data_IF_566951323711
#
_entry.id   IF_566951323711
#
_cell.length_a   1.000
_cell.length_b   1.000
_cell.length_c   1.000
_cell.angle_alpha   90.00
_cell.angle_beta   90.00
_cell.angle_gamma   90.00
#
_symmetry.space_group_name_H-M   'P 1'
#
loop_
_entity.id
_entity.type
_entity.pdbx_description
1 polymer ?
#
# COMPACT_ATOMS: atom_id res chain seq x y z
N UNK A 1 -0.30 -12.68 -26.35
CA UNK A 1 0.84 -12.75 -26.86
C UNK A 1 1.45 -12.56 -25.23
N UNK A 2 2.33 -13.51 -24.77
CA UNK A 2 2.50 -13.90 -23.45
C UNK A 2 3.52 -12.41 -23.15
N UNK A 3 3.74 -12.09 -21.69
CA UNK A 3 4.59 -10.94 -21.13
C UNK A 3 6.14 -11.67 -21.50
N UNK A 4 6.14 -12.55 -21.73
CA UNK A 4 7.74 -13.60 -21.83
C UNK A 4 8.40 -13.04 -23.05
N UNK A 5 7.72 -12.83 -24.00
CA UNK A 5 8.15 -12.86 -25.60
C UNK A 5 7.58 -11.52 -26.62
N UNK A 6 7.35 -10.75 -25.84
CA UNK A 6 6.32 -9.54 -26.92
C UNK A 6 7.60 -7.98 -26.55
N UNK A 7 7.88 -7.63 -27.73
CA UNK A 7 7.85 -5.93 -27.83
C UNK A 7 8.09 -5.30 -26.02
N UNK A 8 8.67 -4.28 -25.88
CA UNK A 8 7.93 -3.49 -24.69
C UNK A 8 6.78 -2.31 -25.10
N UNK A 9 6.60 -2.19 -26.94
CA UNK A 9 5.34 -1.48 -27.44
C UNK A 9 4.25 -2.94 -27.28
N UNK A 10 4.26 -3.98 -27.38
CA UNK A 10 3.25 -5.12 -27.45
C UNK A 10 3.11 -5.15 -26.05
N UNK A 11 3.81 -4.84 -24.96
CA UNK A 11 3.56 -5.04 -23.46
C UNK A 11 2.96 -3.69 -22.83
N UNK A 12 3.48 -1.95 -23.58
CA UNK A 12 2.55 -1.15 -23.34
C UNK A 12 1.37 -1.05 -23.79
N UNK A 13 1.04 -1.52 -25.16
CA UNK A 13 -0.50 -2.04 -26.10
C UNK A 13 -1.31 -2.80 -24.92
N UNK A 14 -1.10 -3.66 -24.38
CA UNK A 14 -1.37 -4.86 -23.60
C UNK A 14 -1.60 -4.58 -22.12
N UNK A 15 -1.08 -3.53 -21.80
CA UNK A 15 -1.45 -2.75 -20.43
C UNK A 15 -2.57 -1.50 -20.49
N UNK A 16 -2.55 -1.03 -21.98
CA UNK A 16 -3.78 -0.17 -21.89
C UNK A 16 -4.96 -1.10 -22.25
N UNK A 17 -4.95 -2.04 -23.10
CA UNK A 17 -6.13 -2.77 -22.89
C UNK A 17 -7.14 -3.31 -21.59
N UNK A 18 -5.91 -4.26 -21.07
CA UNK A 18 -5.80 -4.48 -19.44
C UNK A 18 -6.88 -3.23 -18.71
N UNK A 19 -6.34 -2.08 -18.92
CA UNK A 19 -6.50 -0.53 -18.39
C UNK A 19 -8.23 -0.65 -18.13
N UNK A 20 -8.80 -0.89 -19.43
CA UNK A 20 -10.37 -1.29 -19.83
C UNK A 20 -11.48 -2.08 -19.06
N UNK A 21 -10.51 -2.96 -18.80
CA UNK A 21 -10.98 -4.36 -18.36
C UNK A 21 -10.68 -4.49 -16.91
N UNK A 22 -9.72 -3.46 -16.39
CA UNK A 22 -9.16 -3.29 -15.04
C UNK A 22 -10.31 -2.61 -14.61
N UNK A 23 -11.03 -1.67 -15.36
CA UNK A 23 -12.05 -0.62 -14.60
C UNK A 23 -13.47 -1.08 -14.67
N UNK A 24 -14.03 -1.94 -15.99
CA UNK A 24 -15.11 -2.67 -15.81
C UNK A 24 -15.19 -3.58 -14.96
N UNK A 25 -14.37 -4.16 -14.66
CA UNK A 25 -14.22 -5.10 -13.11
C UNK A 25 -14.43 -4.61 -11.83
N UNK A 26 -14.30 -3.11 -11.84
CA UNK A 26 -14.67 -2.41 -10.71
C UNK A 26 -16.35 -1.96 -10.79
N UNK A 27 -17.01 -2.49 -11.50
CA UNK A 27 -18.86 -2.13 -11.78
C UNK A 27 -19.30 -3.20 -10.73
N UNK A 28 -19.22 -4.93 -11.23
CA UNK A 28 -19.63 -5.91 -10.47
C UNK A 28 -19.01 -6.20 -9.40
N UNK A 29 -17.63 -5.41 -8.96
CA UNK A 29 -17.34 -5.59 -7.42
C UNK A 29 -18.00 -4.92 -6.59
N UNK A 30 -18.40 -3.13 -7.40
CA UNK A 30 -19.02 -2.12 -6.90
C UNK A 30 -17.52 -1.54 -6.19
N UNK A 31 -16.31 -1.60 -7.00
CA UNK A 31 -15.09 -1.07 -6.65
C UNK A 31 -15.35 0.66 -6.51
N UNK A 32 -15.72 1.17 -7.40
CA UNK A 32 -16.04 3.00 -7.34
C UNK A 32 -16.86 3.26 -6.01
N UNK A 33 -17.97 2.82 -5.92
CA UNK A 33 -18.83 2.70 -4.79
C UNK A 33 -18.19 2.67 -3.35
N UNK A 34 -17.44 1.54 -3.39
CA UNK A 34 -16.51 1.05 -2.33
C UNK A 34 -15.68 1.87 -1.67
N UNK A 35 -14.74 2.14 -2.95
CA UNK A 35 -13.55 3.44 -2.40
C UNK A 35 -14.02 4.72 -2.07
N UNK A 36 -15.15 5.23 -2.51
CA UNK A 36 -16.03 6.73 -1.66
C UNK A 36 -16.61 6.22 -0.36
N UNK A 37 -16.90 4.82 -0.48
CA UNK A 37 -17.77 4.45 0.92
C UNK A 37 -16.34 4.76 2.15
N UNK A 38 -15.25 3.79 1.76
CA UNK A 38 -14.01 3.94 2.65
C UNK A 38 -13.70 4.77 2.96
N UNK A 39 -13.35 6.06 1.55
CA UNK A 39 -12.82 7.28 2.30
C UNK A 39 -13.25 8.13 2.65
N UNK A 40 -15.04 7.83 2.88
CA UNK A 40 -15.98 8.58 3.67
C UNK A 40 -15.65 8.13 5.08
N UNK A 41 -15.91 6.93 4.89
CA UNK A 41 -15.47 6.44 6.20
C UNK A 41 -14.23 6.68 7.02
N UNK A 42 -12.86 6.89 7.04
CA UNK A 42 -11.24 7.41 6.98
C UNK A 42 -11.66 8.52 7.49
N UNK A 43 -12.99 9.34 6.59
CA UNK A 43 -12.63 10.90 7.09
C UNK A 43 -13.25 10.89 8.36
N UNK A 44 -14.46 10.37 8.67
CA UNK A 44 -15.41 10.00 10.05
C UNK A 44 -14.65 9.49 10.67
N UNK A 45 -13.29 8.68 10.69
CA UNK A 45 -12.86 8.05 11.86
C UNK A 45 -11.64 8.95 12.36
N UNK A 46 -11.28 9.62 11.61
CA UNK A 46 -10.51 10.76 10.94
C UNK A 46 -11.23 12.15 12.45
N UNK A 47 -12.52 12.19 12.16
CA UNK A 47 -13.29 13.17 13.36
C UNK A 47 -13.53 13.31 14.14
N UNK A 48 -13.74 11.62 14.42
CA UNK A 48 -13.84 11.32 16.01
C UNK A 48 -12.58 11.06 16.71
N UNK A 49 -11.01 11.27 16.02
CA UNK A 49 -10.12 10.88 16.67
C UNK A 49 -9.92 9.77 17.00
N UNK A 50 -10.57 8.99 16.29
CA UNK A 50 -10.07 7.28 16.10
C UNK A 50 -9.16 6.96 15.95
N UNK A 51 -7.61 7.22 15.37
CA UNK A 51 -6.45 7.14 15.36
C UNK A 51 -6.09 7.89 16.12
N UNK A 52 -5.91 8.59 17.37
CA UNK A 52 -5.17 9.22 18.25
C UNK A 52 -5.62 9.09 19.80
N UNK A 53 -7.53 9.11 19.87
CA UNK A 53 -7.46 8.86 21.44
C UNK A 53 -8.15 7.54 21.44
N UNK A 54 -8.54 6.87 20.45
CA UNK A 54 -9.67 5.51 21.46
C UNK A 54 -8.38 4.63 20.47
N UNK A 55 -7.33 4.54 19.47
CA UNK A 55 -6.51 3.63 19.14
C UNK A 55 -5.76 2.84 20.04
N UNK A 56 -5.58 3.78 21.51
CA UNK A 56 -4.91 2.90 22.53
C UNK A 56 -6.02 2.24 23.47
N UNK A 57 -7.47 2.01 22.68
CA UNK A 57 -8.48 1.08 23.36
C UNK A 57 -7.90 -0.73 22.86
N UNK A 58 -7.94 -1.40 24.35
CA UNK A 58 -8.02 -2.76 24.02
C UNK A 58 -8.77 -3.40 23.68
N UNK A 59 -9.96 -2.74 23.85
CA UNK A 59 -11.51 -3.05 23.95
C UNK A 59 -11.78 -3.10 22.31
N UNK A 60 -11.68 -1.77 21.79
CA UNK A 60 -11.29 -1.68 20.35
C UNK A 60 -10.49 -2.76 19.44
N UNK A 61 -9.41 -3.45 19.85
CA UNK A 61 -8.25 -3.85 19.12
C UNK A 61 -8.80 -5.79 19.15
N UNK A 62 -9.29 -5.65 20.52
CA UNK A 62 -9.76 -7.20 20.68
C UNK A 62 -11.22 -7.06 19.79
N UNK A 63 -12.06 -6.51 19.81
CA UNK A 63 -13.57 -6.42 18.82
C UNK A 63 -13.11 -6.40 17.31
N UNK A 64 -12.70 -5.40 16.91
CA UNK A 64 -11.82 -4.96 15.78
C UNK A 64 -11.44 -6.41 15.30
N UNK A 65 -10.47 -6.98 15.87
CA UNK A 65 -9.81 -9.05 15.64
C UNK A 65 -10.91 -9.57 15.19
N UNK A 66 -11.98 -9.59 16.56
CA UNK A 66 -12.86 -10.89 16.52
C UNK A 66 -13.51 -10.58 15.54
N UNK A 67 -14.03 -9.37 15.34
CA UNK A 67 -15.31 -9.46 14.10
C UNK A 67 -14.70 -9.33 12.80
N UNK A 68 -13.43 -9.11 12.59
CA UNK A 68 -13.26 -8.93 11.02
C UNK A 68 -12.37 -10.41 11.12
N UNK A 69 -11.80 -11.29 12.15
CA UNK A 69 -11.79 -12.49 11.82
C UNK A 69 -12.92 -13.46 11.74
N UNK A 70 -13.87 -13.30 12.48
CA UNK A 70 -15.77 -14.46 12.36
C UNK A 70 -16.10 -13.65 10.53
N UNK A 71 -16.22 -12.39 10.34
CA UNK A 71 -16.52 -12.11 8.95
C UNK A 71 -16.04 -12.68 7.86
N UNK A 72 -14.47 -12.76 8.42
CA UNK A 72 -13.27 -12.99 6.89
C UNK A 72 -13.64 -14.85 6.82
N UNK A 73 -13.98 -15.69 7.90
CA UNK A 73 -14.04 -16.68 7.90
C UNK A 73 -15.72 -17.18 7.47
N UNK A 74 -16.57 -16.71 8.03
CA UNK A 74 -17.83 -16.63 7.57
C UNK A 74 -17.56 -16.40 6.00
N UNK A 75 -17.25 -15.69 5.24
CA UNK A 75 -17.09 -15.16 3.61
C UNK A 75 -16.38 -16.08 2.77
N UNK A 76 -15.06 -16.60 3.59
CA UNK A 76 -14.38 -17.79 2.97
C UNK A 76 -15.46 -19.49 3.14
N UNK A 77 -15.85 -19.28 4.27
CA UNK A 77 -17.16 -20.72 3.76
C UNK A 77 -18.23 -20.87 3.22
N UNK A 78 -18.88 -19.54 3.10
CA UNK A 78 -20.49 -19.00 2.27
C UNK A 78 -19.84 -19.43 0.99
N UNK A 79 -18.37 -19.04 0.41
CA UNK A 79 -18.03 -19.32 -1.25
C UNK A 79 -18.42 -18.02 -1.89
N UNK A 80 -17.74 -17.45 -2.85
CA UNK A 80 -18.63 -16.48 -3.51
C UNK A 80 -17.00 -15.18 -4.46
N UNK A 81 -17.98 -14.83 -5.46
CA UNK A 81 -16.90 -13.83 -6.24
C UNK A 81 -16.61 -12.82 -6.26
N UNK A 82 -16.07 -12.00 -5.90
CA UNK A 82 -15.73 -10.84 -5.80
C UNK A 82 -15.56 -9.79 -7.09
N UNK A 83 -15.62 -10.38 -8.15
CA UNK A 83 -15.13 -10.56 -9.26
C UNK A 83 -17.09 -9.87 -10.27
N UNK A 84 -17.87 -11.22 -9.73
CA UNK A 84 -18.96 -10.77 -10.23
C UNK A 84 -20.35 -10.22 -9.87
N UNK A 85 -21.27 -9.64 -10.65
CA UNK A 85 -22.75 -9.42 -10.32
C UNK A 85 -23.19 -10.13 -9.29
N UNK A 86 -23.58 -9.83 -8.32
CA UNK A 86 -24.34 -10.75 -6.95
C UNK A 86 -25.53 -10.85 -7.47
N UNK A 87 -25.35 -12.47 -8.03
CA UNK A 87 -26.52 -13.31 -8.53
C UNK A 87 -27.67 -13.47 -7.67
N UNK A 88 -26.95 -13.89 -6.46
CA UNK A 88 -28.08 -14.79 -5.19
C UNK A 88 -28.06 -14.01 -4.18
N UNK A 89 -28.61 -13.72 -2.79
CA UNK A 89 -28.49 -13.45 -1.45
C UNK A 89 -27.38 -13.97 -0.91
N UNK A 90 -26.86 -15.39 -1.27
CA UNK A 90 -26.09 -15.73 -0.81
C UNK A 90 -24.61 -14.91 -1.01
N UNK A 91 -24.52 -14.37 -2.37
CA UNK A 91 -23.51 -13.59 -3.06
C UNK A 91 -23.49 -12.30 -2.62
N UNK A 92 -24.85 -11.65 -1.80
CA UNK A 92 -24.79 -10.06 -1.50
C UNK A 92 -24.09 -10.50 0.01
N UNK A 93 -24.51 -11.16 0.55
CA UNK A 93 -23.90 -11.35 1.87
C UNK A 93 -22.72 -11.61 1.98
N UNK A 94 -21.74 -12.80 1.19
CA UNK A 94 -20.53 -12.68 1.18
C UNK A 94 -20.19 -11.77 0.71
N UNK A 95 -20.43 -10.86 -0.09
CA UNK A 95 -19.66 -9.56 -0.45
C UNK A 95 -20.07 -8.70 0.92
N UNK A 96 -21.22 -8.35 1.48
CA UNK A 96 -21.19 -7.65 2.77
C UNK A 96 -19.21 -8.19 3.99
N UNK A 97 -20.26 -9.28 4.30
CA UNK A 97 -19.13 -10.11 5.06
C UNK A 97 -17.10 -9.82 4.11
N UNK A 98 -17.36 -10.18 3.13
CA UNK A 98 -15.73 -9.56 2.79
C UNK A 98 -15.27 -8.21 3.00
N UNK A 99 -16.18 -7.16 3.34
CA UNK A 99 -16.34 -5.54 2.91
C UNK A 99 -16.22 -5.30 4.81
N UNK A 100 -17.09 -6.12 5.90
CA UNK A 100 -16.82 -5.76 6.86
C UNK A 100 -15.80 -6.12 7.55
N UNK A 101 -15.32 -7.49 7.22
CA UNK A 101 -14.07 -8.23 7.58
C UNK A 101 -12.88 -7.51 6.96
N UNK A 102 -12.49 -6.58 6.26
CA UNK A 102 -11.56 -5.86 5.49
C UNK A 102 -11.69 -4.78 6.24
N UNK A 103 -12.62 -4.09 6.78
CA UNK A 103 -12.80 -2.81 7.47
C UNK A 103 -12.28 -3.14 8.82
N UNK A 104 -12.98 -3.96 9.78
CA UNK A 104 -12.73 -4.42 11.01
C UNK A 104 -10.99 -5.05 11.15
N UNK A 105 -10.60 -5.24 9.79
CA UNK A 105 -9.13 -6.14 9.99
C UNK A 105 -8.03 -4.59 9.81
N UNK A 106 -8.68 -3.72 9.02
CA UNK A 106 -7.65 -2.80 9.08
C UNK A 106 -8.00 -1.91 10.48
N UNK A 107 -8.85 -1.55 10.78
CA UNK A 107 -9.19 -0.85 12.20
C UNK A 107 -7.96 -1.78 13.19
N UNK A 108 -8.06 -3.13 13.23
CA UNK A 108 -7.37 -3.67 13.92
C UNK A 108 -5.52 -3.90 13.30
N UNK A 109 -5.60 -3.60 12.22
CA UNK A 109 -4.05 -3.02 12.15
C UNK A 109 -3.87 -1.77 12.38
N UNK A 110 -4.43 -0.58 12.55
CA UNK A 110 -4.24 0.50 12.20
C UNK A 110 -3.92 0.44 14.21
N UNK A 111 -5.13 0.08 15.23
CA UNK A 111 -4.54 -0.09 16.30
C UNK A 111 -3.65 -1.15 17.20
N UNK A 112 -3.68 -1.61 16.43
CA UNK A 112 -2.20 -2.45 16.55
C UNK A 112 -1.08 -1.82 16.58
N UNK A 113 -0.31 -1.02 15.51
CA UNK A 113 0.21 -0.32 14.69
C UNK A 113 0.34 0.77 15.98
N UNK A 114 -0.72 1.55 16.13
CA UNK A 114 -0.64 2.73 17.32
C UNK A 114 -0.15 2.47 18.46
N UNK A 115 -0.73 1.08 19.35
CA UNK A 115 0.14 0.64 20.32
C UNK A 115 1.30 0.01 20.17
N UNK A 116 1.96 -0.23 19.10
CA UNK A 116 3.33 -0.89 19.13
C UNK A 116 3.85 0.18 18.93
N UNK A 117 4.08 1.17 18.30
CA UNK A 117 4.48 3.00 17.93
C UNK A 117 4.72 3.50 19.30
N UNK A 118 3.67 3.13 20.90
CA UNK A 118 3.94 3.77 21.84
C UNK A 118 4.90 3.22 23.32
N UNK A 119 5.19 2.10 22.59
CA UNK A 119 6.63 1.01 23.55
C UNK A 119 7.63 1.90 22.56
N UNK A 120 8.71 1.21 23.56
CA UNK A 120 10.07 1.60 23.62
C UNK A 120 10.79 1.31 21.98
N UNK A 121 10.63 -0.51 22.38
CA UNK A 121 10.59 -1.35 20.65
C UNK A 121 9.95 -0.84 19.68
N UNK A 122 8.92 -0.03 20.06
CA UNK A 122 8.36 -0.09 18.69
C UNK A 122 8.97 1.49 18.42
N UNK A 123 8.80 2.23 19.08
CA UNK A 123 9.46 3.84 19.01
C UNK A 123 10.99 3.53 18.17
N UNK A 124 11.65 2.44 18.27
CA UNK A 124 13.02 2.01 18.20
C UNK A 124 12.76 1.49 16.73
N UNK A 125 12.27 0.79 16.76
CA UNK A 125 12.04 -0.11 15.13
C UNK A 125 11.32 0.82 14.08
N UNK A 126 10.59 1.83 14.51
CA UNK A 126 9.50 2.71 13.61
C UNK A 126 10.77 3.86 13.40
N UNK A 127 11.98 4.42 14.15
CA UNK A 127 12.47 5.36 13.60
C UNK A 127 13.74 4.89 12.18
N UNK A 128 13.77 3.85 12.05
CA UNK A 128 14.34 3.45 10.95
C UNK A 128 13.24 3.33 9.94
N UNK A 129 11.73 3.15 10.30
CA UNK A 129 10.98 3.37 8.76
C UNK A 129 10.55 5.15 8.25
N UNK A 130 10.72 5.82 9.29
CA UNK A 130 10.56 7.30 8.82
C UNK A 130 10.98 7.57 7.84
N UNK A 131 12.34 7.42 7.35
CA UNK A 131 13.16 7.97 6.07
C UNK A 131 12.85 7.31 5.11
N UNK A 132 11.89 6.21 5.10
CA UNK A 132 11.32 5.80 4.27
C UNK A 132 9.89 6.10 3.76
N UNK A 133 9.28 6.24 4.97
CA UNK A 133 7.85 6.90 4.43
C UNK A 133 7.83 8.86 4.00
N UNK A 134 8.95 8.79 4.63
CA UNK A 134 9.46 10.69 4.17
C UNK A 134 9.58 10.63 2.81
N UNK A 135 10.46 9.51 2.32
CA UNK A 135 10.44 9.33 0.61
C UNK A 135 9.81 8.18 -0.07
N UNK A 136 7.87 8.11 0.51
CA UNK A 136 7.16 6.93 -0.34
C UNK A 136 6.72 7.07 -1.86
N UNK A 137 7.07 8.43 -2.54
CA UNK A 137 7.16 8.29 -3.89
C UNK A 137 8.42 8.11 -4.99
N UNK A 138 9.10 8.44 -4.04
CA UNK A 138 10.87 8.19 -4.62
C UNK A 138 11.05 6.45 -4.51
N UNK A 139 10.54 5.73 -3.31
CA UNK A 139 10.54 4.78 -3.12
C UNK A 139 9.74 3.74 -4.02
N UNK A 140 9.01 4.00 -3.88
CA UNK A 140 7.56 3.49 -4.72
C UNK A 140 8.17 3.41 -5.90
N UNK A 141 8.52 3.97 -7.08
CA UNK A 141 9.24 4.51 -8.68
C UNK A 141 10.81 3.94 -7.99
N UNK A 142 11.51 3.89 -7.76
CA UNK A 142 12.29 3.07 -7.60
C UNK A 142 12.04 1.50 -7.50
N UNK A 143 12.11 1.63 -6.62
CA UNK A 143 11.08 -0.03 -6.46
C UNK A 143 10.25 -0.45 -8.00
N UNK A 144 9.17 0.31 -8.23
CA UNK A 144 8.74 -0.11 -9.98
C UNK A 144 9.92 -0.61 -10.99
N UNK A 145 10.87 0.52 -10.76
CA UNK A 145 11.92 0.16 -12.04
C UNK A 145 12.46 -0.71 -11.78
N UNK A 146 13.15 -1.00 -10.52
CA UNK A 146 14.14 -2.41 -10.43
C UNK A 146 12.94 -3.62 -10.90
N UNK A 147 11.92 -3.42 -10.27
CA UNK A 147 11.03 -4.91 -10.46
C UNK A 147 10.51 -5.02 -12.42
N UNK A 148 10.34 -3.76 -12.60
CA UNK A 148 10.18 -3.44 -13.99
C UNK A 148 11.72 -4.64 -14.58
N UNK A 149 12.59 -4.01 -14.11
CA UNK A 149 14.38 -4.65 -14.73
C UNK A 149 13.83 -6.32 -14.27
N UNK A 150 13.54 -6.48 -13.09
CA UNK A 150 14.09 -8.24 -12.41
C UNK A 150 12.93 -8.85 -13.51
N UNK A 151 11.67 -8.89 -13.38
CA UNK A 151 10.19 -9.66 -14.03
C UNK A 151 10.29 -9.70 -15.17
N UNK A 152 10.26 -8.12 -16.11
CA UNK A 152 9.88 -8.29 -17.49
C UNK A 152 10.87 -8.71 -18.57
N UNK A 153 10.54 -8.42 -19.83
CA UNK A 153 11.24 -9.48 -20.17
C UNK A 153 12.45 -8.70 -21.05
N UNK A 154 12.80 -7.53 -21.08
CA UNK A 154 13.45 -6.75 -21.30
C UNK A 154 14.62 -6.18 -20.18
N UNK A 155 14.87 -7.67 -18.77
CA UNK A 155 15.68 -7.07 -18.02
C UNK A 155 16.07 -9.07 -17.87
N UNK A 156 15.86 -9.35 -16.82
CA UNK A 156 15.99 -10.70 -16.22
C UNK A 156 15.00 -11.40 -16.70
N UNK A 157 13.56 -11.00 -17.28
CA UNK A 157 12.61 -12.02 -17.68
C UNK A 157 12.12 -12.82 -16.42
N UNK A 158 12.07 -12.76 -15.47
CA UNK A 158 11.92 -13.70 -14.34
C UNK A 158 10.13 -14.00 -14.06
N UNK A 159 9.46 -13.50 -14.64
CA UNK A 159 7.86 -13.16 -14.61
C UNK A 159 7.61 -15.08 -14.77
N UNK A 160 7.32 -15.63 -13.72
CA UNK A 160 6.70 -16.92 -13.84
C UNK A 160 8.00 -18.05 -13.92
N UNK A 161 8.76 -17.63 -13.74
CA UNK A 161 10.00 -18.71 -13.59
C UNK A 161 10.56 -18.75 -12.37
N UNK A 162 10.47 -17.53 -11.24
CA UNK A 162 10.85 -18.04 -9.86
C UNK A 162 9.27 -18.54 -9.17
N UNK A 163 9.72 -18.82 -7.78
CA UNK A 163 8.54 -19.54 -6.89
C UNK A 163 8.30 -18.39 -5.89
N UNK A 164 7.65 -18.06 -5.14
CA UNK A 164 7.27 -17.16 -4.20
C UNK A 164 8.35 -16.97 -2.61
N UNK A 165 9.18 -17.94 -2.74
CA UNK A 165 10.16 -17.69 -1.72
C UNK A 165 11.05 -16.82 -2.13
N UNK A 166 11.79 -16.79 -3.49
CA UNK A 166 12.65 -16.32 -4.16
C UNK A 166 11.85 -14.91 -4.56
N UNK A 167 10.88 -14.76 -4.96
CA UNK A 167 10.38 -13.82 -5.21
C UNK A 167 10.00 -12.71 -3.91
N UNK A 168 9.81 -13.22 -2.81
CA UNK A 168 9.99 -12.52 -1.19
C UNK A 168 11.41 -12.42 -1.29
N UNK A 169 11.76 -12.91 -1.18
CA UNK A 169 13.33 -12.51 -1.02
C UNK A 169 14.01 -11.55 -1.81
N UNK A 170 13.83 -11.39 -2.87
CA UNK A 170 14.12 -10.25 -4.01
C UNK A 170 13.39 -9.04 -3.73
N UNK A 171 12.02 -9.27 -2.77
CA UNK A 171 11.39 -8.08 -2.34
C UNK A 171 12.18 -7.58 -1.42
N UNK A 172 12.90 -8.09 -0.13
CA UNK A 172 12.79 -7.98 1.33
C UNK A 172 14.03 -7.32 0.78
N UNK A 173 15.16 -8.28 0.19
CA UNK A 173 16.25 -7.78 -0.49
C UNK A 173 16.32 -5.98 -0.46
N UNK A 174 14.88 -5.75 -1.74
CA UNK A 174 14.79 -4.27 -2.33
C UNK A 174 14.11 -3.19 -1.35
N UNK A 175 13.29 -3.87 0.04
CA UNK A 175 12.88 -2.65 1.21
C UNK A 175 14.24 -2.60 1.69
N UNK A 176 15.36 -3.33 2.08
CA UNK A 176 16.28 -2.86 2.97
C UNK A 176 17.50 -1.97 2.64
N UNK A 177 17.68 -2.19 0.72
CA UNK A 177 18.28 -1.23 0.43
C UNK A 177 17.60 0.25 0.42
N UNK A 178 15.98 0.14 0.12
CA UNK A 178 15.31 1.47 0.43
C UNK A 178 15.49 2.36 1.50
N UNK A 179 15.54 0.82 2.65
CA UNK A 179 15.65 1.67 4.24
C UNK A 179 16.98 2.26 4.07
N UNK A 180 18.40 1.68 3.89
CA UNK A 180 19.76 2.38 3.63
C UNK A 180 19.40 3.91 2.90
N UNK A 181 19.12 3.45 1.72
CA UNK A 181 19.24 4.48 0.63
C UNK A 181 18.64 5.87 1.14
N UNK A 182 17.27 5.74 1.74
CA UNK A 182 16.36 6.64 2.26
C UNK A 182 17.17 7.25 3.63
N UNK A 183 17.65 6.93 4.27
CA UNK A 183 18.65 7.35 5.93
C UNK A 183 19.60 8.00 5.02
N UNK A 184 20.53 7.60 3.75
CA UNK A 184 21.74 7.74 3.59
C UNK A 184 21.25 9.42 2.75
N UNK A 185 20.15 9.57 2.03
CA UNK A 185 19.84 10.79 1.31
C UNK A 185 19.15 12.03 2.25
N UNK A 186 18.23 10.98 3.39
CA UNK A 186 17.68 12.48 4.35
C UNK A 186 19.10 12.95 5.32
N UNK A 187 19.98 12.35 5.13
CA UNK A 187 20.91 13.02 5.99
C UNK A 187 21.41 14.26 5.11
N UNK A 188 21.16 14.05 3.85
CA UNK A 188 21.18 15.57 3.02
C UNK A 188 20.48 16.41 2.08
N UNK A 189 19.15 15.56 2.43
CA UNK A 189 18.72 16.35 2.00
C UNK A 189 17.12 16.37 2.81
N UNK A 190 15.96 17.42 2.47
CA UNK A 190 14.96 17.37 3.00
C UNK A 190 13.84 16.12 2.27
N UNK A 191 14.04 15.97 1.25
CA UNK A 191 12.57 15.31 0.62
C UNK A 191 13.48 14.57 -0.23
N UNK A 192 13.14 13.04 -0.64
CA UNK A 192 13.35 12.31 -1.77
C UNK A 192 13.09 13.50 -2.93
N UNK A 193 13.63 12.82 -3.87
CA UNK A 193 13.93 13.43 -5.43
C UNK A 193 12.28 13.94 -5.97
N UNK A 194 11.93 12.75 -6.02
CA UNK A 194 10.35 12.62 -6.80
C UNK A 194 9.36 13.72 -5.58
N UNK A 195 9.50 13.83 -3.78
CA UNK A 195 8.46 14.37 -3.34
C UNK A 195 8.49 16.30 -3.71
N UNK A 196 10.36 16.25 -3.64
CA UNK A 196 10.74 17.79 -3.81
C UNK A 196 10.25 18.12 -5.31
N UNK A 197 10.32 17.38 -6.35
CA UNK A 197 9.86 17.84 -8.27
C UNK A 197 8.31 17.97 -7.92
N UNK A 198 7.74 17.13 -6.84
CA UNK A 198 6.15 16.50 -7.42
C UNK A 198 5.61 18.47 -6.01
N UNK A 199 6.20 18.42 -5.19
CA UNK A 199 5.97 19.74 -4.41
C UNK A 199 6.51 21.01 -5.13
N UNK A 200 7.51 21.06 -5.79
CA UNK A 200 7.72 22.01 -6.75
C UNK A 200 6.58 22.62 -7.36
N UNK A 201 6.19 21.55 -8.32
CA UNK A 201 5.18 21.73 -9.37
C UNK A 201 3.75 22.06 -8.47
N UNK A 202 3.62 21.82 -7.64
CA UNK A 202 1.90 21.91 -6.96
C UNK A 202 1.96 23.36 -6.74
N UNK A 203 3.35 23.93 -6.05
CA UNK A 203 3.42 25.22 -5.42
C UNK A 203 3.99 26.24 -6.09
N UNK A 204 4.45 25.95 -7.26
CA UNK A 204 4.60 26.61 -8.45
C UNK A 204 6.14 27.20 -8.16
N UNK A 205 6.71 26.68 -6.98
CA UNK A 205 8.45 27.15 -7.03
C UNK A 205 9.13 26.45 -6.31
N UNK A 206 10.47 26.71 -7.15
CA UNK A 206 11.53 25.97 -6.11
C UNK A 206 11.96 26.11 -4.72
N UNK A 207 11.62 24.41 -3.89
CA UNK A 207 11.72 24.20 -3.14
C UNK A 207 13.12 24.08 -2.52
N UNK A 208 14.02 24.76 -1.58
CA UNK A 208 15.36 24.79 -1.09
C UNK A 208 15.09 22.86 -0.61
N UNK A 209 16.04 21.60 -1.40
CA UNK A 209 15.98 20.57 -1.21
C UNK A 209 17.13 20.17 0.09
N UNK A 210 17.95 21.08 0.32
CA UNK A 210 18.83 20.86 1.47
C UNK A 210 18.40 21.66 2.47
N UNK A 211 19.29 21.49 3.70
CA UNK A 211 19.22 22.10 4.79
C UNK A 211 20.03 23.18 4.46
N UNK A 212 19.46 24.25 5.03
CA UNK A 212 20.33 25.30 5.34
C UNK A 212 21.80 25.14 6.21
N UNK A 213 22.64 25.86 6.09
CA UNK A 213 24.01 25.14 6.33
C UNK A 213 24.03 25.62 7.47
N UNK A 214 23.11 26.11 8.47
CA UNK A 214 23.26 26.19 9.73
C UNK A 214 22.68 24.87 10.85
N UNK A 215 22.36 23.47 10.00
CA UNK A 215 22.27 22.93 10.76
C UNK A 215 22.95 21.21 10.47
N UNK A 216 24.32 21.44 9.89
CA UNK A 216 25.18 20.57 9.37
C UNK A 216 25.81 20.03 10.95
N UNK A 217 25.46 20.54 11.81
CA UNK A 217 26.44 19.68 13.36
C UNK A 217 25.42 19.37 14.68
N UNK A 218 24.99 18.23 14.01
CA UNK A 218 24.50 17.41 15.61
C UNK A 218 23.79 16.11 15.14
#
# INVERSE_FOLDING_TARGET
>A
MSVQNGSIVDLFFLNIHNLVWKYLGYIPSGGYFKFLGIFLLGYYFASIELFTKKSKSTLLLITSLTVGLLATFSAKIIGGSSYMFPSTPLNMLYKFLVLAGQIFMCIFYITSISKVVQTSIGKRAFKYLIPVGRMALSNYLFQTIIMLIIFYNFGFNLIGKIGLLHTSGIAILILVLQIILSHIWLRHFKFGPLEWIWRSLTYKKRIDLRYPNNYSAK
#
